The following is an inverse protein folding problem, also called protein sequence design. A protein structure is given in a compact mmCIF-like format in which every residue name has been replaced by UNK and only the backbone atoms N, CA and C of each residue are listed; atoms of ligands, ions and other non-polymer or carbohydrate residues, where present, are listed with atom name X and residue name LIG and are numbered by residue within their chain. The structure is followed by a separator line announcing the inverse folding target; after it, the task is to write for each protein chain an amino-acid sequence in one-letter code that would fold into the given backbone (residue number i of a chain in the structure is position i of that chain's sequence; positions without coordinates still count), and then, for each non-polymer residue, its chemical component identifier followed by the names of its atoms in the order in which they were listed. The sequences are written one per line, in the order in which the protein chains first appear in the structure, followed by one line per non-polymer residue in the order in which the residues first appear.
data_IF_804639158503
#
_entry.id   IF_804639158503
#
_cell.length_a   1.000
_cell.length_b   1.000
_cell.length_c   1.000
_cell.angle_alpha   90.00
_cell.angle_beta   90.00
_cell.angle_gamma   90.00
#
_symmetry.space_group_name_H-M   'P 1'
#
loop_
_entity.id
_entity.type
_entity.pdbx_description
1 polymer ?
#
# COMPACT_ATOMS: atom_id res chain seq x y z
N UNK A 1 3.62 45.60 -11.21
CA UNK A 1 3.23 44.99 -10.47
C UNK A 1 2.29 44.24 -11.06
N UNK A 2 1.71 43.28 -11.91
CA UNK A 2 0.52 42.67 -12.44
C UNK A 2 1.42 41.10 -12.87
N UNK A 3 2.47 41.46 -13.21
CA UNK A 3 2.92 40.53 -14.16
C UNK A 3 3.55 38.65 -13.31
N UNK A 4 4.16 39.09 -12.59
CA UNK A 4 4.12 38.33 -11.74
C UNK A 4 3.41 37.50 -10.75
N UNK A 5 2.04 38.48 -10.69
CA UNK A 5 1.09 36.81 -10.18
C UNK A 5 0.24 35.99 -10.73
N UNK A 6 0.47 36.21 -12.26
CA UNK A 6 0.12 35.20 -13.47
C UNK A 6 0.79 34.48 -13.40
N UNK A 7 2.10 33.94 -12.94
CA UNK A 7 3.26 32.91 -13.16
C UNK A 7 2.75 31.99 -11.90
N UNK A 8 2.00 32.80 -10.63
CA UNK A 8 2.11 31.41 -9.79
C UNK A 8 0.49 31.19 -9.65
N UNK A 9 -0.11 31.57 -10.54
CA UNK A 9 -1.57 30.86 -10.88
C UNK A 9 -2.25 30.21 -11.92
N UNK A 10 -1.34 30.20 -12.93
CA UNK A 10 -0.94 28.98 -14.14
C UNK A 10 0.57 28.89 -14.62
N UNK A 11 0.88 28.09 -13.75
CA UNK A 11 2.56 27.19 -14.11
C UNK A 11 2.48 27.04 -15.96
N UNK A 12 3.51 27.59 -16.31
CA UNK A 12 3.80 27.34 -17.92
C UNK A 12 3.70 26.25 -18.08
N UNK A 13 3.82 25.22 -19.11
CA UNK A 13 4.36 24.00 -19.34
C UNK A 13 5.69 23.42 -19.14
N UNK A 14 6.57 24.49 -19.44
CA UNK A 14 8.08 24.35 -18.88
C UNK A 14 8.53 24.43 -17.86
N UNK A 15 7.25 24.84 -16.56
CA UNK A 15 7.63 25.18 -15.27
C UNK A 15 6.68 23.93 -14.79
N UNK A 16 5.89 22.97 -15.05
CA UNK A 16 5.29 22.51 -14.48
C UNK A 16 5.94 20.51 -14.92
N UNK A 17 6.07 21.37 -16.16
CA UNK A 17 7.58 20.14 -16.56
C UNK A 17 9.14 19.84 -15.80
N UNK A 18 9.15 20.70 -14.85
CA UNK A 18 10.47 20.45 -14.33
C UNK A 18 10.01 20.83 -12.82
N UNK A 19 9.04 21.16 -12.42
CA UNK A 19 8.19 20.60 -11.08
C UNK A 19 8.08 18.93 -11.42
N UNK A 20 7.65 18.75 -12.34
CA UNK A 20 7.70 17.07 -12.49
C UNK A 20 9.01 16.40 -12.23
N UNK A 21 10.08 16.74 -12.91
CA UNK A 21 10.93 16.30 -13.16
C UNK A 21 11.20 16.08 -11.66
N UNK A 22 11.85 17.15 -10.79
CA UNK A 22 12.03 17.17 -9.15
C UNK A 22 11.36 16.21 -8.30
N UNK A 23 10.23 16.30 -8.60
CA UNK A 23 9.17 14.87 -7.52
C UNK A 23 9.62 13.94 -8.53
N UNK A 24 9.93 13.83 -9.08
CA UNK A 24 10.20 11.90 -9.70
C UNK A 24 11.57 11.72 -9.44
N UNK A 25 12.68 12.70 -9.33
CA UNK A 25 13.75 12.70 -8.47
C UNK A 25 14.57 12.32 -7.00
N UNK A 26 13.10 13.53 -6.17
CA UNK A 26 13.09 12.69 -4.93
C UNK A 26 12.06 11.44 -4.49
N UNK A 27 10.99 11.16 -5.64
CA UNK A 27 10.71 9.84 -5.30
C UNK A 27 11.88 8.79 -5.96
N UNK A 28 12.65 8.76 -6.60
CA UNK A 28 13.73 7.96 -6.58
C UNK A 28 14.98 7.95 -5.35
N UNK A 29 15.19 9.12 -4.97
CA UNK A 29 15.79 9.36 -3.79
C UNK A 29 15.47 8.46 -2.99
N UNK A 30 14.20 8.94 -2.27
CA UNK A 30 13.88 8.27 -0.89
C UNK A 30 13.22 6.66 -1.50
N UNK A 31 13.05 5.96 -2.77
CA UNK A 31 12.97 4.69 -2.99
C UNK A 31 14.23 4.10 -2.77
N UNK A 32 15.31 4.61 -3.69
CA UNK A 32 16.69 4.21 -3.57
C UNK A 32 17.21 3.77 -2.03
N UNK A 33 16.73 4.88 -1.39
CA UNK A 33 16.98 4.80 -0.19
C UNK A 33 16.61 3.91 0.67
N UNK A 34 15.28 3.56 0.67
CA UNK A 34 14.66 2.44 1.42
C UNK A 34 15.20 1.36 0.62
N UNK A 35 15.25 0.78 -0.42
CA UNK A 35 16.08 -0.65 -1.04
C UNK A 35 17.17 -0.79 -0.94
N UNK A 36 18.17 0.45 -0.35
CA UNK A 36 19.77 0.09 -0.27
C UNK A 36 19.76 -0.10 1.28
N UNK A 37 18.87 0.58 2.20
CA UNK A 37 19.32 0.59 3.74
C UNK A 37 18.17 0.03 4.62
N UNK A 38 17.21 -0.11 4.20
CA UNK A 38 15.60 -0.72 4.97
C UNK A 38 15.23 -2.01 4.40
N UNK A 39 14.81 -2.62 3.28
CA UNK A 39 14.83 -3.63 2.58
C UNK A 39 15.07 -4.77 2.83
N UNK A 40 14.04 -6.01 3.43
CA UNK A 40 13.01 -5.86 3.71
C UNK A 40 11.87 -5.31 4.95
N UNK A 41 12.44 -4.43 5.53
CA UNK A 41 11.61 -3.53 6.72
C UNK A 41 11.04 -2.97 6.04
N UNK A 42 9.95 -2.05 7.42
CA UNK A 42 8.83 -1.12 6.89
C UNK A 42 9.09 0.00 6.11
N UNK A 43 10.08 0.67 6.87
CA UNK A 43 10.32 1.91 6.97
C UNK A 43 11.64 1.81 6.58
N UNK A 44 12.37 3.53 6.47
CA UNK A 44 13.32 3.49 6.55
C UNK A 44 13.90 5.02 7.48
N UNK A 45 14.67 4.29 8.44
CA UNK A 45 15.08 6.18 8.92
C UNK A 45 16.51 6.51 8.74
N UNK A 46 16.02 7.85 7.89
CA UNK A 46 16.79 7.96 6.91
C UNK A 46 18.19 8.88 7.04
N UNK A 47 18.51 9.43 8.42
CA UNK A 47 19.02 10.05 9.26
C UNK A 47 20.06 8.54 9.66
N UNK A 48 19.52 8.01 10.55
CA UNK A 48 20.63 6.62 10.56
C UNK A 48 20.85 5.30 9.28
N UNK A 49 20.44 5.81 8.68
CA UNK A 49 20.40 4.63 7.73
C UNK A 49 20.12 3.29 8.06
N UNK A 50 19.13 2.82 8.79
CA UNK A 50 18.68 1.55 9.35
C UNK A 50 17.26 1.75 9.19
N UNK A 51 16.62 0.31 8.76
CA UNK A 51 15.58 -0.37 8.65
C UNK A 51 14.82 -0.40 9.53
N UNK A 52 13.37 -0.47 10.01
CA UNK A 52 12.33 -0.09 11.25
C UNK A 52 10.99 -0.94 10.84
N UNK A 53 11.20 -1.84 11.45
CA UNK A 53 9.98 -3.02 11.52
C UNK A 53 8.66 -1.77 12.45
N UNK A 54 7.61 -1.65 12.03
CA UNK A 54 6.56 -0.81 12.64
C UNK A 54 5.42 -1.82 13.10
N UNK A 55 5.41 -2.52 11.70
CA UNK A 55 4.00 -3.56 11.58
C UNK A 55 4.16 -4.89 11.39
N UNK A 56 5.51 -5.42 10.88
CA UNK A 56 6.02 -6.75 11.37
C UNK A 56 6.83 -7.22 9.99
N UNK A 57 7.68 -6.82 9.27
CA UNK A 57 8.19 -6.64 7.84
C UNK A 57 7.57 -7.38 6.60
N UNK A 58 6.27 -6.19 6.49
CA UNK A 58 5.45 -6.57 5.17
C UNK A 58 6.23 -5.97 4.10
N UNK A 59 7.45 -5.16 4.57
CA UNK A 59 7.87 -4.70 2.87
C UNK A 59 6.81 -3.33 2.92
N UNK A 60 6.65 -2.28 3.90
CA UNK A 60 5.40 -1.82 3.47
C UNK A 60 5.59 -0.18 3.08
N UNK A 61 6.82 0.18 2.93
CA UNK A 61 6.86 1.37 2.06
C UNK A 61 6.86 0.73 0.63
N UNK A 62 7.25 -0.97 0.43
CA UNK A 62 7.48 -1.27 -1.08
C UNK A 62 6.03 -1.02 -1.64
N UNK A 63 5.31 -1.84 -0.89
CA UNK A 63 3.67 -1.96 -1.18
C UNK A 63 3.12 -0.64 -1.59
N UNK A 64 3.27 0.43 -0.46
CA UNK A 64 2.75 1.79 -1.16
C UNK A 64 3.36 2.39 -2.42
N UNK A 65 4.53 2.12 -2.62
CA UNK A 65 5.50 2.76 -3.36
C UNK A 65 5.02 2.24 -5.12
N UNK A 66 4.23 0.55 -5.43
CA UNK A 66 3.82 0.16 -6.29
C UNK A 66 3.33 0.93 -7.41
N UNK A 67 2.41 1.57 -7.06
CA UNK A 67 1.03 2.50 -7.77
C UNK A 67 2.12 3.49 -8.19
N UNK A 68 2.51 4.24 -7.60
CA UNK A 68 3.46 5.18 -7.80
C UNK A 68 4.91 4.84 -9.04
N UNK A 69 5.42 4.20 -9.19
CA UNK A 69 5.90 3.00 -10.19
C UNK A 69 5.34 3.39 -11.10
N UNK A 70 4.28 2.95 -11.35
CA UNK A 70 3.28 2.57 -12.61
C UNK A 70 3.04 4.47 -13.47
N UNK A 71 2.69 5.27 -12.17
CA UNK A 71 2.48 6.54 -12.05
C UNK A 71 3.37 7.46 -13.20
N UNK A 72 5.26 6.86 -12.32
CA UNK A 72 6.06 7.29 -13.08
C UNK A 72 6.22 6.80 -13.97
N UNK A 73 5.97 5.89 -14.36
CA UNK A 73 6.17 5.34 -16.11
C UNK A 73 7.54 4.40 -15.54
N UNK A 74 7.89 3.92 -14.91
CA UNK A 74 8.65 2.83 -14.71
C UNK A 74 8.53 1.17 -14.52
N UNK A 75 8.30 0.63 -16.03
CA UNK A 75 7.73 -0.53 -15.73
C UNK A 75 8.34 -1.70 -15.63
N UNK A 76 9.67 -1.37 -15.52
CA UNK A 76 10.98 -2.46 -15.63
C UNK A 76 11.04 -2.85 -13.68
N UNK A 77 11.16 -1.55 -13.12
CA UNK A 77 11.06 -1.32 -11.78
C UNK A 77 9.86 -2.20 -11.20
N UNK A 78 8.29 -1.37 -11.27
CA UNK A 78 7.36 -1.83 -11.03
C UNK A 78 7.60 -3.52 -11.26
N UNK A 79 7.82 -4.30 -11.91
CA UNK A 79 8.02 -5.98 -12.43
C UNK A 79 8.80 -6.63 -11.17
N UNK A 80 10.22 -5.51 -11.11
CA UNK A 80 11.01 -5.67 -10.07
C UNK A 80 10.45 -5.84 -8.76
N UNK A 81 9.74 -5.07 -7.92
CA UNK A 81 8.96 -4.45 -6.85
C UNK A 81 7.82 -5.46 -6.91
N UNK A 82 7.21 -5.69 -7.26
CA UNK A 82 6.12 -6.74 -7.61
C UNK A 82 6.46 -8.45 -7.12
N UNK A 83 7.81 -8.43 -7.63
CA UNK A 83 8.42 -9.55 -7.17
C UNK A 83 8.71 -10.03 -6.36
N UNK A 84 9.30 -8.70 -5.77
CA UNK A 84 10.10 -8.31 -4.20
C UNK A 84 8.91 -8.62 -3.35
N UNK A 85 7.89 -7.92 -3.10
CA UNK A 85 6.39 -8.07 -2.39
C UNK A 85 6.05 -9.33 -2.38
N UNK A 86 6.09 -10.33 -3.76
CA UNK A 86 5.01 -11.45 -3.62
C UNK A 86 6.10 -12.17 -2.68
N UNK A 87 7.47 -12.28 -2.55
CA UNK A 87 8.42 -12.88 -2.24
C UNK A 87 8.53 -12.50 -0.20
N UNK A 88 8.57 -11.30 -0.14
CA UNK A 88 8.45 -10.71 1.38
C UNK A 88 7.28 -10.84 2.03
N UNK A 89 6.53 -10.70 1.61
CA UNK A 89 4.78 -10.27 2.56
C UNK A 89 4.31 -11.85 2.74
N UNK A 90 4.45 -11.87 4.02
CA UNK A 90 3.88 -12.94 4.34
C UNK A 90 2.35 -12.72 5.56
N UNK A 91 1.21 -13.44 4.83
CA UNK A 91 0.05 -13.27 5.23
C UNK A 91 -0.42 -14.23 6.87
N UNK A 92 1.06 -14.89 7.34
CA UNK A 92 0.51 -15.57 8.32
C UNK A 92 1.69 -15.42 9.75
N UNK A 93 1.89 -14.15 9.64
CA UNK A 93 3.12 -13.47 10.88
C UNK A 93 2.47 -13.83 11.74
N UNK A 94 3.22 -13.75 13.02
CA UNK A 94 2.50 -13.59 14.36
C UNK A 94 2.94 -12.23 15.15
N UNK A 95 1.97 -11.34 14.31
CA UNK A 95 2.25 -9.65 14.64
C UNK A 95 0.96 -9.13 14.58
N UNK A 96 0.77 -8.21 15.75
CA UNK A 96 -0.52 -7.83 16.19
C UNK A 96 -0.44 -6.34 14.96
N UNK A 97 -1.24 -6.17 14.07
CA UNK A 97 -1.45 -5.39 13.02
C UNK A 97 -2.23 -4.50 13.55
N UNK A 98 -2.72 -2.56 13.13
CA UNK A 98 -3.50 -2.02 12.89
C UNK A 98 -4.55 -2.56 12.05
N UNK A 99 -6.04 -2.50 12.22
CA UNK A 99 -6.61 -3.14 11.51
C UNK A 99 -6.83 -1.84 9.97
N UNK A 100 -7.22 -0.56 10.32
CA UNK A 100 -7.44 0.37 9.86
C UNK A 100 -5.78 0.89 8.95
N UNK A 101 -4.22 0.43 9.45
CA UNK A 101 -3.38 0.89 8.88
C UNK A 101 -3.15 -0.19 7.41
N UNK A 102 -3.59 -1.56 7.93
CA UNK A 102 -2.98 -2.93 6.90
C UNK A 102 -3.98 -2.49 5.66
N UNK A 103 -5.57 -2.00 5.77
CA UNK A 103 -6.09 -2.05 5.11
C UNK A 103 -6.12 -0.57 4.20
N UNK A 104 -6.08 0.17 4.35
CA UNK A 104 -5.21 1.49 3.86
C UNK A 104 -3.80 1.25 2.78
N UNK A 105 -2.93 0.92 3.48
CA UNK A 105 -1.49 0.76 3.33
C UNK A 105 -1.12 -0.81 2.00
N UNK A 106 -1.69 -1.55 2.85
CA UNK A 106 -1.14 -2.90 2.54
C UNK A 106 -2.29 -3.54 1.54
N UNK A 107 -3.79 -3.93 1.87
CA UNK A 107 -5.09 -4.06 0.90
C UNK A 107 -5.11 -3.01 -0.16
N UNK A 108 -5.05 -1.72 -0.25
CA UNK A 108 -5.60 -0.79 -1.10
C UNK A 108 -4.06 -1.07 -1.84
N UNK A 109 -2.98 -0.54 -1.36
CA UNK A 109 -1.29 -0.51 -2.41
C UNK A 109 -1.62 -1.69 -3.37
N UNK A 110 -1.99 -3.33 -2.61
CA UNK A 110 -1.95 -4.38 -3.65
C UNK A 110 -3.06 -4.21 -4.62
N UNK A 111 -4.37 -4.20 -4.34
CA UNK A 111 -5.41 -3.60 -5.09
C UNK A 111 -5.31 -2.38 -6.08
N UNK A 112 -4.67 -1.55 -5.54
CA UNK A 112 -4.01 -0.46 -6.82
C UNK A 112 -3.40 -0.56 -7.76
N UNK A 113 -2.29 -1.69 -7.21
CA UNK A 113 -1.16 -2.31 -7.90
C UNK A 113 -1.69 -3.42 -8.79
N UNK A 114 -2.69 -3.62 -8.60
CA UNK A 114 -3.37 -5.16 -9.37
C UNK A 114 -4.02 -4.26 -10.43
N UNK A 115 -4.90 -3.58 -10.25
CA UNK A 115 -5.58 -2.77 -11.61
C UNK A 115 -4.86 -2.09 -12.34
N UNK A 116 -3.51 -1.30 -11.34
CA UNK A 116 -2.80 -0.51 -12.86
C UNK A 116 -1.84 -1.60 -13.70
N UNK A 117 -1.82 -2.59 -13.10
CA UNK A 117 -1.04 -3.35 -13.90
C UNK A 117 -1.10 -3.77 -15.51
N UNK A 118 -2.34 -3.74 -15.63
CA UNK A 118 -3.02 -4.18 -16.80
C UNK A 118 -2.52 -2.74 -17.51
N UNK A 119 -2.16 -1.92 -17.30
CA UNK A 119 -1.22 -0.73 -18.35
C UNK A 119 0.05 -0.75 -18.24
N UNK A 120 1.03 -1.85 -17.44
CA UNK A 120 2.10 -1.94 -17.72
C UNK A 120 2.67 -2.69 -18.91
N UNK A 121 3.68 -1.70 -19.54
CA UNK A 121 3.90 -2.60 -20.96
C UNK A 121 5.12 -3.66 -20.07
N UNK A 122 4.86 -4.85 -21.13
CA UNK A 122 5.51 -6.42 -20.83
C UNK A 122 5.31 -6.59 -19.29
N UNK A 123 4.03 -6.12 -18.79
CA UNK A 123 3.83 -7.00 -17.55
C UNK A 123 2.88 -8.86 -18.16
N UNK A 124 3.38 -9.55 -17.32
CA UNK A 124 2.36 -11.15 -18.00
C UNK A 124 1.11 -10.63 -16.67
N UNK A 125 0.23 -11.14 -17.06
CA UNK A 125 -1.03 -11.11 -16.83
C UNK A 125 -1.39 -12.51 -16.55
N UNK A 126 -2.22 -12.71 -15.50
CA UNK A 126 -2.38 -14.37 -15.76
C UNK A 126 -4.02 -14.31 -16.05
N UNK A 127 -4.22 -15.50 -16.88
CA UNK A 127 -5.62 -15.93 -17.18
C UNK A 127 -6.77 -15.53 -16.32
N UNK A 128 -7.66 -15.17 -16.38
CA UNK A 128 -8.67 -14.25 -15.94
C UNK A 128 -8.72 -12.94 -15.15
N UNK A 129 -7.40 -12.16 -15.34
CA UNK A 129 -7.19 -10.68 -14.99
C UNK A 129 -8.51 -9.87 -15.67
N UNK A 130 -8.98 -8.81 -15.09
CA UNK A 130 -9.05 -8.30 -13.78
C UNK A 130 -9.61 -8.86 -12.55
N UNK A 131 -10.31 -9.94 -12.32
CA UNK A 131 -10.68 -10.92 -11.41
C UNK A 131 -9.88 -11.95 -10.65
N UNK A 132 -8.42 -12.24 -11.14
CA UNK A 132 -7.34 -13.06 -10.81
C UNK A 132 -6.07 -12.54 -11.07
N UNK A 133 -4.93 -12.93 -10.17
CA UNK A 133 -3.95 -12.14 -10.41
C UNK A 133 -3.20 -12.47 -9.16
N UNK A 134 -1.87 -12.26 -8.86
CA UNK A 134 -0.89 -12.69 -7.55
C UNK A 134 -0.90 -12.13 -6.69
N UNK A 135 -1.19 -10.37 -7.07
CA UNK A 135 -0.83 -9.07 -6.39
C UNK A 135 -2.54 -9.42 -6.00
N UNK A 136 -3.32 -9.61 -6.54
CA UNK A 136 -4.93 -9.55 -5.99
C UNK A 136 -5.52 -10.91 -5.07
N UNK A 137 -5.00 -12.27 -5.09
CA UNK A 137 -4.82 -13.08 -4.03
C UNK A 137 -4.36 -13.09 -2.77
N UNK A 138 -3.02 -12.04 -2.85
CA UNK A 138 -2.18 -11.56 -1.58
C UNK A 138 -3.23 -10.55 -1.26
N UNK A 139 -3.84 -9.57 -1.74
CA UNK A 139 -4.52 -8.36 -1.42
C UNK A 139 -5.82 -9.29 -0.27
N UNK A 140 -6.22 -10.50 -1.24
CA UNK A 140 -7.42 -11.06 -0.25
C UNK A 140 -7.06 -11.75 0.67
N UNK A 141 -6.18 -12.13 0.63
CA UNK A 141 -4.91 -13.25 1.61
C UNK A 141 -5.38 -12.20 2.66
N UNK A 142 -4.27 -11.38 2.77
CA UNK A 142 -4.46 -10.33 3.64
C UNK A 142 -5.96 -9.60 4.14
N UNK A 143 -6.63 -9.41 3.35
CA UNK A 143 -8.40 -8.68 4.06
C UNK A 143 -9.09 -9.83 4.80
N UNK A 144 -8.88 -11.29 4.38
CA UNK A 144 -9.39 -12.26 5.21
C UNK A 144 -8.82 -12.35 6.72
N UNK A 145 -7.83 -11.95 6.91
CA UNK A 145 -7.23 -12.09 7.93
C UNK A 145 -7.76 -10.74 8.62
N UNK A 146 -7.92 -9.57 8.03
CA UNK A 146 -8.84 -8.52 9.10
C UNK A 146 -9.66 -8.73 9.73
N UNK A 147 -10.55 -9.78 8.67
CA UNK A 147 -12.21 -10.18 8.69
C UNK A 147 -12.27 -10.42 10.47
N UNK A 148 -11.66 -11.20 11.45
CA UNK A 148 -11.90 -11.31 12.52
C UNK A 148 -12.60 -9.92 13.81
N UNK A 149 -11.61 -9.11 13.23
CA UNK A 149 -11.63 -7.49 13.55
C UNK A 149 -13.30 -7.27 13.54
N UNK A 150 -14.01 -7.93 12.61
CA UNK A 150 -15.29 -6.91 12.60
C UNK A 150 -16.39 -8.30 13.58
N UNK A 151 -15.76 -8.89 14.19
CA UNK A 151 -16.64 -10.23 15.01
C UNK A 151 -17.18 -9.41 16.26
N UNK A 152 -17.72 -8.42 16.33
CA UNK A 152 -18.05 -7.24 17.53
C UNK A 152 -19.43 -7.10 17.60
N UNK A 153 -19.94 -7.48 18.55
CA UNK A 153 -21.95 -6.84 18.91
C UNK A 153 -22.32 -5.69 18.04
N UNK A 154 -21.57 -4.69 17.69
CA UNK A 154 -21.98 -3.54 16.93
C UNK A 154 -21.90 -4.08 15.23
N UNK A 155 -20.63 -4.70 15.17
CA UNK A 155 -19.69 -4.89 13.80
C UNK A 155 -18.68 -4.03 13.56
N UNK A 156 -18.90 -2.88 14.15
CA UNK A 156 -17.92 -2.08 14.18
C UNK A 156 -16.54 -2.89 14.67
N UNK A 157 -15.34 -2.31 13.95
CA UNK A 157 -14.39 -3.26 14.20
C UNK A 157 -13.22 -2.98 15.27
N UNK A 158 -12.43 -3.55 15.53
CA UNK A 158 -11.60 -3.58 16.58
C UNK A 158 -10.12 -3.02 15.83
N UNK A 159 -9.57 -2.22 16.43
CA UNK A 159 -7.96 -1.31 16.09
C UNK A 159 -7.49 -2.17 15.84
N UNK A 160 -7.16 -3.33 16.56
CA UNK A 160 -5.66 -4.60 16.17
C UNK A 160 -5.74 -5.78 16.08
N UNK A 161 -5.68 -6.91 15.08
CA UNK A 161 -5.75 -8.03 14.97
C UNK A 161 -4.34 -8.31 14.78
N UNK A 162 -4.18 -10.24 15.17
CA UNK A 162 -3.69 -10.71 15.25
C UNK A 162 -2.95 -11.72 13.68
N UNK A 163 -2.38 -11.49 12.91
CA UNK A 163 -2.54 -12.00 11.07
C UNK A 163 -2.77 -13.84 11.75
N UNK A 164 -2.05 -14.27 12.47
CA UNK A 164 -1.80 -15.50 13.03
C UNK A 164 -3.04 -16.05 13.78
N UNK A 165 -3.22 -15.51 14.71
CA UNK A 165 -4.37 -15.69 15.95
C UNK A 165 -5.42 -15.09 16.24
N UNK A 166 -5.80 -13.89 15.29
CA UNK A 166 -6.98 -13.29 15.45
C UNK A 166 -7.26 -12.04 16.40
N UNK A 167 -8.00 -11.95 16.99
CA UNK A 167 -8.25 -10.77 17.82
C UNK A 167 -7.69 -11.05 18.82
N UNK A 168 -6.51 -10.38 19.62
CA UNK A 168 -6.40 -10.51 21.11
C UNK A 168 -7.48 -9.80 22.16
N UNK A 169 -7.30 -11.48 23.18
CA UNK A 169 -8.13 -11.20 24.49
C UNK A 169 -8.09 -9.57 25.12
N UNK A 170 -7.17 -9.28 25.27
CA UNK A 170 -7.12 -8.02 25.71
C UNK A 170 -7.28 -6.83 24.51
N UNK A 171 -7.64 -7.03 23.63
CA UNK A 171 -8.27 -6.01 22.84
C UNK A 171 -9.38 -5.07 23.43
N UNK A 172 -9.77 -3.90 23.01
CA UNK A 172 -10.48 -3.37 23.28
C UNK A 172 -11.69 -2.61 22.49
N UNK A 173 -12.66 -2.31 23.08
CA UNK A 173 -13.57 -2.27 21.43
C UNK A 173 -13.95 -0.98 21.14
N UNK A 174 -12.70 -0.28 22.11
CA UNK A 174 -12.96 1.45 21.39
C UNK A 174 -12.40 1.78 20.26
N UNK A 175 -12.80 2.02 19.39
CA UNK A 175 -12.45 2.73 18.29
C UNK A 175 -12.66 4.01 17.75
N UNK A 176 -12.18 4.39 16.72
CA UNK A 176 -11.91 6.00 16.27
C UNK A 176 -12.97 5.52 14.82
N UNK A 177 -13.40 6.76 14.62
CA UNK A 177 -14.74 7.20 13.70
C UNK A 177 -14.34 6.79 12.27
N UNK A 178 -12.87 7.61 12.06
CA UNK A 178 -11.61 7.01 10.81
C UNK A 178 -11.20 5.50 10.42
N UNK A 179 -11.20 4.82 11.79
CA UNK A 179 -10.94 3.34 12.10
C UNK A 179 -12.24 2.91 11.11
N UNK A 180 -13.14 3.14 11.77
CA UNK A 180 -14.53 2.47 10.83
C UNK A 180 -14.93 2.91 9.99
N UNK A 181 -14.81 4.07 9.30
CA UNK A 181 -15.73 4.32 8.19
C UNK A 181 -14.76 4.22 6.88
N UNK A 182 -12.96 4.11 6.68
CA UNK A 182 -12.44 3.91 5.03
C UNK A 182 -12.58 2.59 5.11
N UNK A 183 -13.08 1.59 5.33
CA UNK A 183 -13.24 0.29 5.15
C UNK A 183 -14.14 0.29 3.90
N UNK A 184 -15.88 1.22 3.70
CA UNK A 184 -16.42 1.71 2.87
C UNK A 184 -16.29 1.38 1.18
N UNK A 185 -14.76 2.39 0.97
CA UNK A 185 -14.05 2.22 -0.45
C UNK A 185 -13.60 1.05 -0.44
N UNK A 186 -14.48 0.25 -1.44
CA UNK A 186 -14.65 -0.87 -2.02
C UNK A 186 -13.57 -2.00 -1.30
N UNK A 187 -12.36 -1.87 -0.63
CA UNK A 187 -11.45 -2.87 -0.15
C UNK A 187 -11.79 -4.17 0.48
N UNK A 188 -13.14 -4.08 1.55
CA UNK A 188 -13.52 -4.74 1.97
C UNK A 188 -14.98 -5.67 1.26
N UNK A 189 -15.70 -4.60 0.53
CA UNK A 189 -16.95 -4.50 0.10
C UNK A 189 -16.74 -5.89 -1.50
N UNK A 190 -15.62 -5.65 -2.11
CA UNK A 190 -15.24 -5.73 -3.34
C UNK A 190 -14.92 -7.21 -3.61
N UNK A 191 -14.43 -7.55 -2.23
CA UNK A 191 -14.12 -9.42 -1.57
C UNK A 191 -14.87 -10.26 -1.21
N UNK A 192 -16.29 -9.10 -1.22
CA UNK A 192 -17.70 -10.00 -0.93
C UNK A 192 -18.51 -10.52 -2.22
N UNK A 193 -18.38 -10.17 -3.07
CA UNK A 193 -18.82 -10.34 -4.49
C UNK A 193 -18.05 -11.44 -5.21
N UNK A 194 -17.43 -12.63 -3.92
CA UNK A 194 -16.84 -14.02 -4.41
C UNK A 194 -16.74 -15.22 -3.77
N UNK A 195 -17.73 -14.90 -2.67
CA UNK A 195 -18.32 -16.11 -1.89
C UNK A 195 -19.68 -16.39 -2.51
#
# INVERSE_FOLDING_TARGET
MLIFVACCIYPSKACKFRYREKVRAMFYHAYNGYLNHAYPLDELRPISCTGHDTWGSFSLSLVDALDTLIVMGNSTEFRRAVDLVLKSVSTHANVNVSVFETNIRIVGGLVSAHMLSGRVEGMILEDGWPCSGPLLRLAEAMAARLLPAFNTETGMPYGTVNLKYGVPKTETPITCTAGVGTFIVGELLSLRHEV
#
